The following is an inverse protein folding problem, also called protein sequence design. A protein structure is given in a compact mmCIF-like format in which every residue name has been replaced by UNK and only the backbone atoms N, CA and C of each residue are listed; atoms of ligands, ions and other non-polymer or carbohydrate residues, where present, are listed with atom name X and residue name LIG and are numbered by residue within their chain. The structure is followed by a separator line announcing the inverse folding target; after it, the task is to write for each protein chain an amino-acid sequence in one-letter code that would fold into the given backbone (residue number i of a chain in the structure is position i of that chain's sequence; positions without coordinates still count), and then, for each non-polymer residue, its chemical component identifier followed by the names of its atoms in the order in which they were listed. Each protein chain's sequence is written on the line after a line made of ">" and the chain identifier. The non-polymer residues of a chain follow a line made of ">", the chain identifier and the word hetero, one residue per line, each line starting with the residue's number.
data_IF_144086571852
#
_entry.id   IF_144086571852
#
_cell.length_a   1.000
_cell.length_b   1.000
_cell.length_c   1.000
_cell.angle_alpha   90.00
_cell.angle_beta   90.00
_cell.angle_gamma   90.00
#
_symmetry.space_group_name_H-M   'P 1'
#
loop_
_entity.id
_entity.type
_entity.pdbx_description
1 polymer ?
#
# COMPACT_ATOMS: atom_id res chain seq x y z
N UNK A 1 3.26 16.73 -27.89
CA UNK A 1 3.30 15.78 -27.97
C UNK A 1 4.26 15.39 -26.67
N UNK A 2 3.41 14.72 -25.27
CA UNK A 2 3.79 14.13 -24.23
C UNK A 2 5.03 12.57 -25.00
N UNK A 3 6.26 12.54 -24.32
CA UNK A 3 7.22 11.33 -24.68
C UNK A 3 6.90 10.43 -24.64
N UNK A 4 7.09 9.50 -24.78
CA UNK A 4 6.75 7.62 -24.17
C UNK A 4 7.10 7.71 -23.05
N UNK A 5 8.49 7.87 -22.76
CA UNK A 5 8.91 7.75 -21.49
C UNK A 5 7.99 8.82 -20.29
N UNK A 6 7.17 9.49 -20.64
CA UNK A 6 6.08 9.88 -19.86
C UNK A 6 5.09 9.39 -19.25
N UNK A 7 4.68 8.52 -20.55
CA UNK A 7 3.75 7.34 -20.59
C UNK A 7 4.00 6.12 -19.41
N UNK A 8 5.40 5.84 -19.78
CA UNK A 8 6.26 5.11 -18.80
C UNK A 8 5.93 5.41 -17.44
N UNK A 9 6.21 6.80 -16.95
CA UNK A 9 6.02 6.90 -15.82
C UNK A 9 4.28 6.13 -15.34
N UNK A 10 3.22 6.55 -16.16
CA UNK A 10 2.46 5.53 -15.97
C UNK A 10 2.30 4.31 -15.35
N UNK A 11 3.39 3.87 -15.88
CA UNK A 11 3.62 2.51 -14.75
C UNK A 11 4.25 1.74 -13.62
N UNK A 12 3.35 3.32 -13.20
CA UNK A 12 3.59 2.99 -11.32
C UNK A 12 3.15 2.02 -10.53
N UNK A 13 4.00 1.34 -9.21
CA UNK A 13 3.70 0.28 -8.51
C UNK A 13 2.15 0.50 -8.81
N UNK A 14 1.49 -0.76 -9.28
CA UNK A 14 0.09 -1.14 -9.15
C UNK A 14 -1.05 0.00 -8.69
N UNK A 15 -2.11 0.67 -9.49
CA UNK A 15 -2.94 1.66 -9.10
C UNK A 15 -3.40 0.92 -8.54
N UNK A 16 -3.97 0.04 -7.78
CA UNK A 16 -4.15 -1.25 -6.96
C UNK A 16 -3.98 -0.42 -5.73
N UNK A 17 -2.30 -0.46 -5.08
CA UNK A 17 -2.24 -0.04 -3.70
C UNK A 17 -2.16 0.98 -3.47
N UNK A 18 -1.88 2.19 -4.84
CA UNK A 18 -2.52 3.84 -4.60
C UNK A 18 -4.46 3.35 -4.13
N UNK A 19 -4.99 3.13 -4.60
CA UNK A 19 -6.77 2.53 -4.53
C UNK A 19 -6.64 2.24 -3.08
N UNK A 20 -5.70 1.28 -2.60
CA UNK A 20 -6.47 0.79 -1.33
C UNK A 20 -5.43 1.47 -0.30
N UNK A 21 -4.25 2.53 -0.45
CA UNK A 21 -3.72 3.54 0.45
C UNK A 21 -4.95 4.85 0.69
N UNK A 22 -5.24 5.07 -0.66
CA UNK A 22 -6.56 6.30 -0.98
C UNK A 22 -8.27 5.80 -0.20
N UNK A 23 -8.31 4.54 0.28
CA UNK A 23 -9.42 4.27 0.72
C UNK A 23 -9.01 4.07 2.32
N UNK A 24 -8.01 4.25 3.11
CA UNK A 24 -7.72 4.31 4.36
C UNK A 24 -7.45 6.05 5.04
N UNK A 25 -8.45 6.13 5.63
CA UNK A 25 -8.29 7.30 6.47
C UNK A 25 -7.13 8.13 6.65
N UNK A 26 -7.30 9.27 6.07
CA UNK A 26 -6.19 9.98 6.21
C UNK A 26 -5.03 9.90 6.93
N UNK A 27 -5.00 10.03 8.09
CA UNK A 27 -4.58 9.69 9.07
C UNK A 27 -3.67 8.72 9.20
N UNK A 28 -4.21 7.12 8.82
CA UNK A 28 -3.99 5.84 8.77
C UNK A 28 -3.13 6.05 7.22
N UNK A 29 -3.82 6.46 6.18
CA UNK A 29 -3.13 6.78 4.83
C UNK A 29 -1.42 7.26 5.35
N UNK A 30 -1.70 8.31 5.55
CA UNK A 30 0.10 9.32 5.46
C UNK A 30 0.94 8.41 6.70
N UNK A 31 0.28 7.51 7.49
CA UNK A 31 1.65 7.23 8.36
C UNK A 31 1.82 5.86 8.06
N UNK A 32 0.91 5.06 7.15
CA UNK A 32 1.55 4.01 6.10
C UNK A 32 2.48 4.64 5.17
N UNK A 33 1.92 5.18 4.23
CA UNK A 33 2.86 6.11 3.43
C UNK A 33 4.38 6.24 3.55
N UNK A 34 4.14 6.79 4.93
CA UNK A 34 5.40 7.51 5.06
C UNK A 34 6.59 6.32 5.78
N UNK A 35 6.12 5.19 6.10
CA UNK A 35 6.33 3.84 6.56
C UNK A 35 6.91 3.17 5.82
N UNK A 36 5.98 2.66 4.96
CA UNK A 36 6.19 1.17 3.74
C UNK A 36 6.53 1.82 2.44
N UNK A 37 6.16 3.30 1.86
CA UNK A 37 6.26 3.55 0.70
C UNK A 37 7.93 5.01 0.48
N UNK A 38 7.71 5.52 1.77
CA UNK A 38 9.16 6.59 1.29
C UNK A 38 10.13 6.19 2.82
N UNK A 39 9.87 5.04 3.51
CA UNK A 39 10.64 4.54 4.56
C UNK A 39 11.16 4.85 5.46
N UNK A 40 10.43 5.97 5.80
CA UNK A 40 10.94 6.71 7.43
C UNK A 40 10.82 5.99 7.99
N UNK A 41 11.84 6.23 9.69
CA UNK A 41 11.59 5.91 10.88
C UNK A 41 10.15 5.89 11.36
N UNK A 42 10.08 5.61 12.64
CA UNK A 42 9.06 5.63 12.84
C UNK A 42 9.03 7.41 13.90
N UNK A 43 10.16 7.67 14.53
CA UNK A 43 10.79 8.89 14.97
C UNK A 43 10.17 9.69 14.13
N UNK A 44 10.77 10.15 13.01
CA UNK A 44 11.13 10.78 11.78
C UNK A 44 9.79 10.82 11.50
N UNK A 45 9.03 9.80 11.51
CA UNK A 45 7.13 10.23 11.41
C UNK A 45 6.51 10.55 12.21
N UNK A 46 6.71 10.44 13.83
CA UNK A 46 6.01 11.51 14.56
C UNK A 46 6.54 12.94 14.80
N UNK A 47 7.50 12.83 14.08
CA UNK A 47 8.31 14.17 13.74
C UNK A 47 7.52 15.02 12.81
N UNK A 48 7.65 14.62 11.65
CA UNK A 48 6.00 15.23 10.70
C UNK A 48 5.01 15.11 11.00
N UNK A 49 4.00 13.76 11.16
CA UNK A 49 2.80 14.24 11.33
C UNK A 49 2.83 15.17 13.01
N UNK A 50 3.35 15.43 14.06
CA UNK A 50 3.25 16.41 14.52
C UNK A 50 2.60 15.50 16.23
N UNK A 51 3.14 14.15 16.01
CA UNK A 51 1.96 13.08 16.86
C UNK A 51 3.09 12.21 17.84
N UNK A 52 2.39 11.85 18.77
CA UNK A 52 3.42 10.60 19.37
C UNK A 52 3.52 9.34 18.76
N UNK A 53 5.17 8.83 19.03
CA UNK A 53 5.12 7.81 18.31
C UNK A 53 4.39 6.50 18.40
N UNK A 54 3.76 6.25 19.77
CA UNK A 54 2.77 5.23 20.28
C UNK A 54 1.40 5.83 19.32
N UNK A 55 1.18 7.00 18.75
CA UNK A 55 -0.02 6.89 17.84
C UNK A 55 0.34 6.63 16.63
N UNK A 56 1.68 7.04 16.26
CA UNK A 56 2.12 6.54 14.96
C UNK A 56 2.14 4.86 14.90
N UNK A 57 3.05 4.09 16.05
CA UNK A 57 2.64 2.89 15.74
C UNK A 57 1.23 2.19 15.83
N UNK A 58 0.12 3.08 16.29
CA UNK A 58 -1.04 2.74 16.46
C UNK A 58 -1.90 2.81 15.38
N UNK A 59 -1.48 3.67 14.35
CA UNK A 59 -1.93 4.05 13.17
C UNK A 59 -1.05 3.46 12.00
N UNK A 60 -0.02 2.84 11.76
CA UNK A 60 0.43 2.13 11.35
C UNK A 60 -0.29 0.25 11.73
N UNK A 61 -0.25 0.27 13.09
CA UNK A 61 -1.35 -1.03 12.99
C UNK A 61 -2.49 -1.16 12.34
N UNK A 62 -3.04 0.11 12.94
CA UNK A 62 -4.56 -0.26 12.27
C UNK A 62 -4.76 0.02 10.35
N UNK A 63 -3.90 0.75 9.85
CA UNK A 63 -3.81 1.04 8.69
C UNK A 63 -3.22 -0.13 7.99
N UNK A 64 -2.39 -0.78 8.01
CA UNK A 64 -1.51 -2.14 7.77
C UNK A 64 -2.54 -3.03 7.65
N UNK A 65 -3.63 -3.27 8.93
CA UNK A 65 -4.50 -4.32 8.69
C UNK A 65 -5.80 -4.11 7.93
N UNK A 66 -6.30 -2.54 8.07
CA UNK A 66 -6.94 -2.64 6.87
C UNK A 66 -6.65 -2.65 5.44
N UNK A 67 -5.61 -2.35 5.27
CA UNK A 67 -4.68 -2.88 3.63
C UNK A 67 -4.67 -4.13 3.31
N UNK A 68 -4.11 -5.06 4.69
CA UNK A 68 -4.49 -6.65 4.19
C UNK A 68 -5.55 -7.02 3.96
N UNK A 69 -6.64 -6.75 4.62
CA UNK A 69 -8.29 -7.46 4.64
C UNK A 69 -9.01 -6.99 3.50
N UNK A 70 -8.75 -5.22 2.93
CA UNK A 70 -9.07 -5.24 1.31
C UNK A 70 -8.03 -6.14 0.47
N UNK A 71 -6.61 -6.35 0.05
CA UNK A 71 -6.16 -6.87 -0.34
C UNK A 71 -6.61 -8.74 -0.62
N UNK A 72 -6.76 -9.37 0.76
CA UNK A 72 -6.77 -10.45 1.08
C UNK A 72 -8.21 -10.72 0.44
N UNK A 73 -8.82 -9.87 0.56
CA UNK A 73 -10.45 -10.26 -0.30
C UNK A 73 -10.45 -9.64 -1.68
N UNK A 74 -9.70 -8.76 -2.59
CA UNK A 74 -9.42 -8.56 -3.69
C UNK A 74 -8.66 -9.99 -4.31
N UNK A 75 -7.62 -10.68 -3.53
CA UNK A 75 -6.73 -11.81 -4.26
C UNK A 75 -8.10 -12.87 -4.48
N UNK A 76 -9.34 -13.33 -3.46
CA UNK A 76 -9.95 -13.85 -3.34
C UNK A 76 -10.92 -13.91 -4.64
N UNK A 77 -11.50 -12.86 -4.70
CA UNK A 77 -12.48 -12.25 -5.80
C UNK A 77 -12.07 -12.22 -7.26
N UNK A 78 -10.97 -11.86 -7.68
CA UNK A 78 -9.76 -12.32 -8.92
C UNK A 78 -9.04 -13.45 -9.20
N UNK A 79 -9.43 -14.46 -8.43
CA UNK A 79 -8.74 -15.69 -8.02
C UNK A 79 -7.20 -15.62 -8.78
N UNK A 80 -6.29 -14.96 -8.54
CA UNK A 80 -4.38 -14.59 -8.72
C UNK A 80 -3.89 -15.29 -8.18
N UNK A 81 -4.42 -16.92 -7.17
CA UNK A 81 -3.58 -17.47 -6.87
C UNK A 81 -4.09 -18.77 -7.65
N UNK A 82 -4.63 -19.27 -8.51
CA UNK A 82 -5.36 -19.97 -9.42
C UNK A 82 -4.39 -19.84 -10.79
N UNK A 83 -3.84 -19.22 -11.02
CA UNK A 83 -3.26 -18.69 -12.86
C UNK A 83 -1.75 -19.31 -12.29
N UNK A 84 -1.42 -19.48 -10.90
CA UNK A 84 -0.10 -20.25 -10.87
C UNK A 84 0.15 -21.65 -10.82
N UNK A 85 -1.15 -23.07 -11.03
CA UNK A 85 -1.08 -23.77 -11.03
C UNK A 85 -0.98 -24.99 -11.96
N UNK A 86 -1.45 -24.09 -13.44
CA UNK A 86 -1.47 -24.82 -14.81
C UNK A 86 0.25 -24.94 -15.29
N UNK A 87 0.76 -25.67 -14.44
CA UNK A 87 2.70 -26.10 -15.15
C UNK A 87 3.29 -26.77 -14.39
N UNK A 88 2.78 -27.59 -14.34
CA UNK A 88 3.40 -28.91 -14.57
C UNK A 88 2.53 -30.27 -13.57
N UNK A 89 2.08 -31.12 -14.66
CA UNK A 89 1.80 -32.81 -14.52
C UNK A 89 1.14 -33.07 -16.01
N UNK A 90 2.28 -33.87 -16.69
CA UNK A 90 1.95 -34.68 -17.87
C UNK A 90 1.20 -34.68 -18.76
#
# INVERSE_FOLDING_TARGET
>A
LRSAEMEALDHLPDSRVSEALNSLAPDFRTAVYLADVEGFSYKEIAEIMETPIGTVMSRLHRGRRQLRDMLSDYVRDNDLLAVGRDGSAS
#
